data_IF_538673054410
#
_entry.id   IF_538673054410
#
_cell.length_a   1.000
_cell.length_b   1.000
_cell.length_c   1.000
_cell.angle_alpha   90.00
_cell.angle_beta   90.00
_cell.angle_gamma   90.00
#
_symmetry.space_group_name_H-M   'P 1'
#
loop_
_entity.id
_entity.type
_entity.pdbx_description
1 polymer ?
#
# COMPACT_ATOMS: atom_id res chain seq x y z
N UNK A 1 81.17 22.74 -13.94
CA UNK A 1 79.79 22.96 -13.08
C UNK A 1 79.44 21.83 -12.69
N UNK A 2 80.15 21.73 -11.39
CA UNK A 2 79.73 20.31 -9.99
C UNK A 2 79.82 20.88 -8.74
N UNK A 3 78.38 20.49 -8.30
CA UNK A 3 79.15 19.90 -6.70
C UNK A 3 77.49 19.72 -5.58
N UNK A 4 77.43 18.09 -5.26
CA UNK A 4 76.81 17.26 -4.60
C UNK A 4 75.90 17.60 -3.85
N UNK A 5 75.04 16.74 -3.80
CA UNK A 5 73.82 16.67 -2.31
C UNK A 5 74.89 16.73 -0.79
N UNK A 6 74.27 16.88 0.09
CA UNK A 6 74.47 16.99 1.31
C UNK A 6 72.80 16.77 1.98
N UNK A 7 72.87 15.91 2.77
CA UNK A 7 71.47 15.51 3.56
C UNK A 7 71.25 16.04 5.39
N UNK A 8 69.99 15.43 5.38
CA UNK A 8 70.03 15.27 6.65
C UNK A 8 68.98 14.24 6.71
N UNK A 9 69.10 13.60 7.73
CA UNK A 9 68.29 12.24 8.52
C UNK A 9 67.77 13.03 9.69
N UNK A 10 66.86 12.39 10.98
CA UNK A 10 66.05 11.41 10.69
C UNK A 10 65.52 11.51 11.75
N UNK A 11 64.02 11.05 12.39
CA UNK A 11 63.88 10.79 13.58
C UNK A 11 62.56 10.47 13.48
N UNK A 12 62.83 9.08 13.70
CA UNK A 12 61.61 7.84 14.12
C UNK A 12 61.66 7.99 15.10
N UNK A 13 60.43 8.43 16.10
CA UNK A 13 59.74 8.24 17.28
C UNK A 13 59.67 7.14 17.79
N UNK A 14 60.49 6.85 18.80
CA UNK A 14 60.10 5.27 19.43
C UNK A 14 58.52 5.12 20.34
N UNK A 15 57.57 4.70 19.67
CA UNK A 15 56.53 4.60 20.28
C UNK A 15 56.22 4.37 21.74
N UNK A 16 56.28 4.50 22.77
CA UNK A 16 55.94 4.65 24.51
C UNK A 16 55.01 3.44 24.69
N UNK A 17 55.53 2.65 25.59
CA UNK A 17 54.83 1.51 25.56
C UNK A 17 53.05 1.70 25.86
N UNK A 18 52.83 2.96 26.25
CA UNK A 18 51.10 3.58 26.66
C UNK A 18 51.05 3.91 25.47
N UNK A 19 51.49 4.22 24.08
CA UNK A 19 50.41 3.76 22.83
C UNK A 19 51.00 2.34 22.35
N UNK A 20 51.28 1.73 22.23
CA UNK A 20 51.10 0.37 22.19
C UNK A 20 50.00 -0.22 23.25
N UNK A 21 49.74 -0.27 23.69
CA UNK A 21 48.59 -0.93 24.92
C UNK A 21 47.09 0.04 24.70
N UNK A 22 47.49 1.28 24.08
CA UNK A 22 46.10 1.96 23.63
C UNK A 22 45.90 1.09 22.32
N UNK A 23 46.50 0.86 21.05
CA UNK A 23 46.59 0.32 20.22
C UNK A 23 45.92 -0.52 19.99
N UNK A 24 46.44 -1.70 20.72
CA UNK A 24 45.82 -2.98 21.79
C UNK A 24 44.69 -2.93 21.96
N UNK A 25 44.32 -2.16 22.91
CA UNK A 25 43.38 -2.12 23.33
C UNK A 25 42.17 -2.24 22.43
N UNK A 26 42.19 -0.52 21.29
CA UNK A 26 41.64 -0.33 20.26
C UNK A 26 41.35 -1.48 19.53
N UNK A 27 42.39 -2.58 18.62
CA UNK A 27 42.14 -3.86 18.35
C UNK A 27 41.64 -4.86 19.12
N UNK A 28 41.40 -5.24 20.45
CA UNK A 28 40.69 -5.73 21.36
C UNK A 28 38.92 -5.23 21.23
N UNK A 29 38.98 -3.92 21.41
CA UNK A 29 37.59 -3.62 20.98
C UNK A 29 37.15 -3.68 19.58
N UNK A 30 37.53 -3.49 18.74
CA UNK A 30 37.40 -4.20 17.09
C UNK A 30 36.94 -5.33 17.31
N UNK A 31 37.83 -6.50 17.61
CA UNK A 31 37.76 -7.57 17.94
C UNK A 31 36.26 -8.24 18.87
N UNK A 32 35.85 -7.62 19.85
CA UNK A 32 34.64 -8.00 20.38
C UNK A 32 33.56 -7.60 19.65
N UNK A 33 33.63 -6.46 18.88
CA UNK A 33 32.53 -5.74 17.88
C UNK A 33 32.01 -6.51 16.47
N UNK A 34 33.53 -7.13 16.61
CA UNK A 34 33.26 -8.25 15.54
C UNK A 34 32.94 -9.71 15.83
N UNK A 35 33.24 -9.81 16.99
CA UNK A 35 33.00 -11.14 18.23
C UNK A 35 30.92 -10.72 18.42
N UNK A 36 30.48 -10.17 18.47
CA UNK A 36 29.31 -9.53 19.22
C UNK A 36 28.63 -9.55 17.19
N UNK A 37 29.23 -8.82 16.30
CA UNK A 37 28.38 -9.20 15.26
C UNK A 37 28.56 -10.50 14.98
N UNK A 38 29.84 -11.38 15.05
CA UNK A 38 29.19 -12.89 14.44
C UNK A 38 28.07 -13.75 15.36
N UNK A 39 27.80 -13.28 16.68
CA UNK A 39 27.28 -13.79 17.58
C UNK A 39 25.29 -13.04 17.08
N UNK A 40 25.63 -11.83 16.58
CA UNK A 40 24.30 -11.05 16.73
C UNK A 40 23.74 -11.75 15.10
N UNK A 41 24.63 -11.60 14.48
CA UNK A 41 23.94 -12.34 12.94
C UNK A 41 24.53 -13.74 12.90
N UNK A 42 25.30 -14.51 13.50
CA UNK A 42 25.00 -15.58 13.07
C UNK A 42 24.32 -16.20 14.11
N UNK A 43 23.31 -15.97 14.68
CA UNK A 43 22.44 -16.75 15.29
C UNK A 43 21.24 -17.15 14.28
N UNK A 44 21.12 -16.63 13.20
CA UNK A 44 20.45 -17.07 12.02
C UNK A 44 20.99 -17.56 11.25
N UNK A 45 21.83 -18.68 11.79
CA UNK A 45 22.64 -19.92 10.83
C UNK A 45 22.53 -21.59 11.75
N UNK A 46 22.39 -20.98 13.06
CA UNK A 46 22.15 -22.23 13.87
C UNK A 46 20.92 -22.91 14.13
N UNK A 47 20.67 -23.90 13.92
CA UNK A 47 19.63 -24.73 13.18
C UNK A 47 20.31 -26.27 14.68
N UNK A 48 19.20 -26.06 15.57
CA UNK A 48 19.92 -26.97 16.83
C UNK A 48 18.98 -28.06 16.48
N UNK A 49 19.14 -29.14 15.91
CA UNK A 49 18.29 -30.66 15.89
C UNK A 49 19.05 -31.65 17.38
N UNK A 50 18.14 -32.39 17.50
CA UNK A 50 19.09 -33.27 18.49
C UNK A 50 20.19 -34.34 18.30
N UNK A 51 21.10 -34.19 17.24
CA UNK A 51 22.08 -34.81 16.91
C UNK A 51 23.40 -33.86 16.39
N UNK A 52 23.69 -32.90 16.87
CA UNK A 52 25.06 -31.89 16.14
C UNK A 52 25.39 -31.17 15.08
N UNK A 53 25.77 -29.89 15.90
CA UNK A 53 25.47 -28.77 14.97
C UNK A 53 26.48 -29.00 12.92
N UNK A 54 26.05 -28.66 12.42
CA UNK A 54 26.24 -28.81 11.19
C UNK A 54 26.24 -26.86 10.45
N UNK A 55 27.14 -26.58 9.65
CA UNK A 55 27.39 -25.55 8.65
C UNK A 55 27.24 -25.64 7.22
N UNK A 56 26.25 -24.90 7.09
CA UNK A 56 26.14 -25.15 5.46
C UNK A 56 26.45 -23.73 4.75
N UNK A 57 27.24 -23.86 3.74
CA UNK A 57 27.66 -22.61 2.96
C UNK A 57 27.28 -22.73 1.64
N UNK A 58 26.66 -21.82 0.70
CA UNK A 58 25.80 -22.08 -0.27
C UNK A 58 26.86 -22.07 -1.52
N UNK A 59 28.56 -22.36 -1.19
CA UNK A 59 29.32 -22.30 -2.58
C UNK A 59 30.16 -23.75 -3.09
N UNK A 60 29.50 -24.56 -2.34
CA UNK A 60 29.80 -25.81 -2.40
C UNK A 60 28.13 -27.05 -2.88
N UNK A 61 27.70 -26.70 -3.71
CA UNK A 61 27.69 -28.05 -4.58
C UNK A 61 28.59 -28.69 -6.30
N UNK A 62 29.19 -29.60 -5.71
CA UNK A 62 29.67 -30.29 -6.46
C UNK A 62 28.73 -31.31 -6.98
N UNK A 63 28.15 -31.32 -8.60
CA UNK A 63 27.81 -32.47 -8.90
C UNK A 63 28.39 -34.16 -8.86
N UNK A 64 27.87 -34.75 -8.08
CA UNK A 64 28.13 -36.19 -7.73
C UNK A 64 27.26 -36.78 -8.63
N UNK A 65 27.79 -37.58 -10.17
CA UNK A 65 27.09 -38.36 -11.09
C UNK A 65 26.87 -39.76 -9.72
N UNK A 66 25.77 -40.51 -10.22
CA UNK A 66 25.37 -41.92 -9.73
C UNK A 66 24.10 -42.28 -11.03
N UNK A 67 24.99 -43.21 -11.45
CA UNK A 67 24.45 -43.73 -12.84
C UNK A 67 23.84 -44.91 -11.67
N UNK A 68 22.57 -45.38 -12.17
CA UNK A 68 22.57 -47.14 -12.80
C UNK A 68 22.21 -47.38 -13.97
N UNK A 69 22.60 -48.54 -14.81
CA UNK A 69 22.24 -49.38 -15.93
C UNK A 69 20.93 -49.77 -16.21
N UNK A 70 20.89 -50.05 -17.88
CA UNK A 70 19.57 -50.17 -18.40
C UNK A 70 18.75 -51.84 -18.38
N UNK A 71 17.11 -51.63 -18.85
CA UNK A 71 16.46 -52.30 -19.39
C UNK A 71 15.39 -52.27 -18.46
N UNK A 72 14.00 -52.33 -18.99
CA UNK A 72 13.46 -52.62 -19.61
C UNK A 72 11.88 -52.11 -20.62
N UNK A 73 12.13 -52.31 -21.90
CA UNK A 73 11.17 -51.77 -22.64
C UNK A 73 9.74 -52.69 -22.27
N UNK A 74 8.79 -51.64 -22.40
CA UNK A 74 7.52 -51.64 -22.77
C UNK A 74 6.72 -50.55 -22.98
N UNK A 75 6.63 -49.85 -24.32
CA UNK A 75 5.45 -49.58 -24.86
C UNK A 75 3.97 -50.23 -24.92
N UNK A 76 3.51 -49.43 -24.28
CA UNK A 76 1.83 -49.97 -24.20
C UNK A 76 1.35 -48.35 -24.27
N UNK A 77 0.75 -48.49 -26.05
CA UNK A 77 0.12 -47.52 -26.47
C UNK A 77 -1.36 -47.41 -26.40
N UNK A 78 -2.53 -46.50 -25.57
CA UNK A 78 -3.72 -46.56 -26.20
C UNK A 78 -4.14 -45.31 -24.90
N UNK A 79 -5.20 -44.54 -25.70
CA UNK A 79 -5.29 -43.05 -26.49
C UNK A 79 -5.39 -41.62 -26.24
N UNK A 80 -5.18 -40.63 -26.61
CA UNK A 80 -5.51 -39.08 -26.11
C UNK A 80 -7.17 -39.05 -26.40
N UNK A 81 -7.91 -38.74 -25.83
CA UNK A 81 -9.57 -38.33 -25.73
C UNK A 81 -8.91 -36.47 -25.75
N UNK A 82 -9.60 -36.43 -27.02
CA UNK A 82 -9.33 -34.77 -27.08
C UNK A 82 -9.78 -33.40 -25.77
N UNK A 83 -8.66 -33.15 -25.31
CA UNK A 83 -9.51 -31.74 -24.78
C UNK A 83 -9.01 -30.37 -25.81
N UNK A 84 -10.59 -30.05 -26.16
CA UNK A 84 -10.94 -28.55 -26.49
C UNK A 84 -11.38 -27.57 -25.71
N UNK A 85 -10.62 -26.82 -25.24
CA UNK A 85 -10.38 -25.79 -24.65
C UNK A 85 -11.63 -25.40 -24.08
N UNK A 86 -11.87 -25.03 -22.63
CA UNK A 86 -12.02 -24.17 -21.83
C UNK A 86 -10.79 -23.59 -21.19
N UNK A 87 -10.82 -22.16 -21.75
CA UNK A 87 -10.22 -21.27 -21.13
C UNK A 87 -10.01 -21.14 -19.62
N UNK A 88 -9.04 -21.83 -18.74
CA UNK A 88 -9.09 -21.43 -17.28
C UNK A 88 -8.74 -19.96 -17.19
N UNK A 89 -9.40 -19.17 -17.10
CA UNK A 89 -9.61 -17.79 -16.04
C UNK A 89 -8.76 -18.20 -15.21
N UNK A 90 -8.16 -18.26 -14.23
CA UNK A 90 -7.34 -18.76 -12.97
C UNK A 90 -8.08 -17.82 -12.44
N UNK A 91 -9.48 -17.43 -11.51
CA UNK A 91 -9.95 -17.15 -10.98
C UNK A 91 -8.96 -17.48 -9.48
N UNK A 92 -8.34 -16.36 -8.92
CA UNK A 92 -7.50 -16.25 -7.90
C UNK A 92 -8.60 -16.71 -6.63
N UNK A 93 -8.43 -17.61 -5.55
CA UNK A 93 -9.12 -17.78 -5.20
C UNK A 93 -9.37 -16.61 -4.31
N UNK A 94 -10.98 -16.52 -4.17
CA UNK A 94 -11.15 -15.04 -3.26
C UNK A 94 -11.02 -15.99 -1.96
N UNK A 95 -10.53 -14.97 -1.19
CA UNK A 95 -9.96 -15.13 0.34
C UNK A 95 -11.27 -15.81 0.85
N UNK A 96 -11.11 -17.08 1.27
CA UNK A 96 -12.24 -17.51 2.05
C UNK A 96 -13.34 -16.98 2.80
N UNK A 97 -14.59 -16.93 1.90
CA UNK A 97 -15.25 -15.91 2.53
C UNK A 97 -15.79 -16.61 3.85
N UNK A 98 -15.66 -16.98 4.25
CA UNK A 98 -15.40 -17.80 5.82
C UNK A 98 -14.58 -17.38 7.03
N UNK A 99 -13.71 -16.70 6.55
CA UNK A 99 -12.79 -15.78 7.61
C UNK A 99 -12.67 -14.40 7.40
N UNK A 100 -12.66 -13.63 8.75
CA UNK A 100 -12.81 -12.43 8.96
C UNK A 100 -11.91 -11.38 8.71
N UNK A 101 -12.17 -10.20 8.09
CA UNK A 101 -10.94 -9.69 7.19
C UNK A 101 -10.42 -8.57 8.59
N UNK A 102 -9.28 -8.73 8.33
CA UNK A 102 -7.90 -8.20 9.04
C UNK A 102 -7.13 -7.60 8.77
N UNK A 103 -7.76 -6.13 8.79
CA UNK A 103 -6.56 -5.44 7.73
C UNK A 103 -5.86 -4.36 8.62
N UNK A 104 -4.57 -4.08 7.99
CA UNK A 104 -3.52 -3.10 8.46
C UNK A 104 -2.79 -2.95 7.37
N UNK A 105 -2.52 -0.89 7.58
CA UNK A 105 -1.55 -0.62 6.74
C UNK A 105 -0.10 -0.54 7.17
N UNK A 106 0.74 -0.88 5.98
CA UNK A 106 1.89 -0.74 6.64
C UNK A 106 2.55 0.57 5.97
N UNK A 107 3.73 1.06 5.68
CA UNK A 107 4.52 1.47 4.51
C UNK A 107 5.08 0.98 3.44
N UNK A 108 5.18 1.44 2.50
CA UNK A 108 5.84 0.38 1.43
C UNK A 108 6.42 -0.05 1.19
N UNK A 109 7.64 0.58 2.02
CA UNK A 109 8.87 -0.09 2.23
C UNK A 109 8.73 -1.81 2.71
N UNK A 110 7.74 -1.81 3.44
CA UNK A 110 7.18 -3.27 3.78
C UNK A 110 7.64 -4.24 2.88
N UNK A 111 6.41 -3.90 1.74
CA UNK A 111 6.59 -4.93 0.44
C UNK A 111 7.85 -5.23 -0.08
N UNK A 112 8.74 -3.77 -0.35
CA UNK A 112 9.83 -3.69 -0.67
C UNK A 112 11.15 -4.55 -0.41
N UNK A 113 11.33 -4.21 1.14
CA UNK A 113 11.70 -5.07 1.85
C UNK A 113 11.84 -6.54 2.43
N UNK A 114 10.77 -7.58 1.80
CA UNK A 114 10.08 -8.48 2.35
C UNK A 114 9.55 -8.26 3.47
N UNK A 115 9.38 -7.78 3.88
CA UNK A 115 8.80 -7.84 5.45
C UNK A 115 7.63 -7.75 5.49
N UNK A 116 6.88 -7.18 5.42
CA UNK A 116 5.26 -6.63 4.85
C UNK A 116 4.37 -8.11 5.64
N UNK A 117 4.91 -9.26 4.84
CA UNK A 117 4.59 -10.99 5.48
C UNK A 117 4.61 -11.18 7.17
N UNK A 118 5.37 -11.48 7.55
CA UNK A 118 6.33 -11.17 8.85
C UNK A 118 5.38 -9.66 9.76
N UNK A 119 5.38 -8.82 9.30
CA UNK A 119 4.16 -7.67 9.80
C UNK A 119 3.05 -8.06 10.32
N UNK A 120 2.36 -8.43 8.96
CA UNK A 120 0.92 -8.62 8.93
C UNK A 120 0.60 -10.07 9.67
N UNK A 121 1.54 -10.80 10.19
CA UNK A 121 1.32 -12.02 10.84
C UNK A 121 1.95 -11.64 12.52
N UNK A 122 2.68 -10.77 12.75
CA UNK A 122 2.47 -10.15 13.83
C UNK A 122 1.17 -9.25 14.73
N UNK A 123 0.76 -8.80 13.41
CA UNK A 123 -0.55 -8.28 13.36
C UNK A 123 -1.78 -8.62 13.91
N UNK A 124 -1.48 -9.81 13.51
CA UNK A 124 -2.60 -11.16 13.10
C UNK A 124 -3.32 -10.19 12.55
N UNK A 125 -2.93 -10.19 11.25
CA UNK A 125 -3.79 -9.66 10.05
C UNK A 125 -3.41 -10.53 8.78
N UNK A 126 -4.48 -10.31 8.38
CA UNK A 126 -4.54 -11.57 6.90
C UNK A 126 -4.75 -10.48 5.68
N UNK A 127 -5.33 -9.14 5.44
CA UNK A 127 -5.13 -8.07 4.56
C UNK A 127 -4.39 -6.78 4.91
N UNK A 128 -3.73 -6.56 3.90
CA UNK A 128 -2.54 -5.18 3.74
C UNK A 128 -3.46 -4.20 2.90
N UNK A 129 -3.26 -2.93 3.67
CA UNK A 129 -3.41 -1.46 3.26
C UNK A 129 -2.34 -1.17 2.98
N UNK A 130 -2.04 -0.42 1.58
CA UNK A 130 -0.97 0.92 1.21
C UNK A 130 -1.74 1.87 0.75
N UNK A 131 -1.20 2.78 1.44
CA UNK A 131 -1.17 4.10 0.69
C UNK A 131 -0.60 4.24 -0.13
N UNK A 132 -1.29 4.29 -1.47
CA UNK A 132 -1.26 4.19 -2.82
C UNK A 132 -0.77 5.86 -3.19
N UNK A 133 -1.83 6.15 -2.80
CA UNK A 133 -1.92 8.02 -3.22
C UNK A 133 -2.29 8.88 -1.69
N UNK A 134 -1.26 9.32 -1.58
CA UNK A 134 -1.52 10.40 0.13
C UNK A 134 -2.21 11.74 -0.26
N UNK A 135 -2.07 12.21 0.77
CA UNK A 135 -3.50 13.80 1.28
C UNK A 135 -2.26 14.57 0.19
N UNK A 136 -1.26 14.62 0.55
CA UNK A 136 -0.35 15.66 -0.55
C UNK A 136 -0.46 15.37 -1.74
N UNK A 137 -1.09 14.40 -2.32
CA UNK A 137 -0.90 14.20 -3.97
C UNK A 137 0.12 13.17 -4.59
N UNK A 138 1.44 12.77 -3.29
CA UNK A 138 1.76 12.04 -3.90
C UNK A 138 1.57 10.46 -4.13
N UNK A 139 2.28 9.84 -5.41
CA UNK A 139 1.80 8.68 -5.70
C UNK A 139 2.73 7.45 -5.34
N UNK A 140 2.61 6.36 -4.55
CA UNK A 140 3.60 5.33 -3.93
C UNK A 140 3.88 4.28 -5.04
N UNK A 141 3.48 4.68 -6.95
CA UNK A 141 3.65 3.88 -7.99
C UNK A 141 4.18 4.53 -8.65
N UNK A 142 4.56 4.30 -9.79
CA UNK A 142 5.01 4.86 -11.25
C UNK A 142 3.15 5.25 -12.18
N UNK A 143 2.63 6.22 -12.29
CA UNK A 143 1.39 6.44 -13.24
C UNK A 143 1.69 6.81 -14.79
N UNK A 144 1.04 6.40 -15.42
CA UNK A 144 0.76 6.27 -16.89
C UNK A 144 0.47 7.79 -17.14
N UNK A 145 -1.05 8.53 -16.09
CA UNK A 145 -1.53 9.59 -16.06
C UNK A 145 -0.67 10.52 -16.38
N UNK A 146 -1.27 11.53 -17.32
CA UNK A 146 -0.28 12.80 -17.46
C UNK A 146 -0.65 13.89 -17.01
N UNK A 147 -1.40 13.90 -15.87
CA UNK A 147 -1.38 14.43 -14.65
C UNK A 147 -0.50 14.14 -13.36
N UNK A 148 -0.11 12.97 -13.42
CA UNK A 148 0.82 12.11 -12.36
C UNK A 148 1.96 13.04 -12.58
N UNK A 149 2.99 13.21 -14.29
CA UNK A 149 4.08 12.99 -14.59
C UNK A 149 5.08 13.83 -12.91
N UNK A 150 4.33 14.53 -12.45
CA UNK A 150 5.65 15.31 -11.38
C UNK A 150 4.70 14.76 -10.01
N UNK A 151 4.34 14.10 -9.80
CA UNK A 151 3.60 13.15 -8.08
C UNK A 151 3.89 11.83 -8.52
N UNK A 152 4.78 11.01 -9.58
CA UNK A 152 4.68 9.75 -9.29
C UNK A 152 6.65 9.46 -8.63
N UNK A 153 6.43 9.22 -7.17
CA UNK A 153 7.12 8.96 -6.62
C UNK A 153 7.93 7.83 -6.73
N UNK A 154 7.37 6.43 -7.38
CA UNK A 154 7.76 5.21 -8.00
C UNK A 154 9.15 5.61 -8.92
N UNK A 155 10.03 4.29 -8.63
CA UNK A 155 10.85 4.07 -9.61
C UNK A 155 10.08 2.78 -10.72
N UNK A 156 10.79 2.86 -12.15
CA UNK A 156 9.95 1.47 -12.35
C UNK A 156 9.74 0.21 -11.93
N UNK A 157 10.62 -0.09 -10.77
CA UNK A 157 11.21 -1.39 -10.33
C UNK A 157 9.54 -1.75 -9.42
N UNK A 158 9.05 -0.50 -8.81
CA UNK A 158 8.08 -0.58 -7.78
C UNK A 158 6.85 -1.18 -8.49
N UNK A 159 6.66 -1.01 -9.58
CA UNK A 159 5.24 -1.12 -10.35
C UNK A 159 5.70 -3.10 -10.46
N UNK A 160 6.61 -3.45 -10.39
CA UNK A 160 6.75 -4.70 -10.93
C UNK A 160 6.99 -5.39 -9.18
N UNK A 161 7.49 -4.94 -8.24
CA UNK A 161 7.13 -5.36 -6.86
C UNK A 161 5.86 -5.95 -6.25
N UNK A 162 5.04 -4.36 -6.78
CA UNK A 162 3.52 -4.35 -6.29
C UNK A 162 2.77 -5.66 -7.34
N UNK A 163 2.91 -5.70 -8.79
CA UNK A 163 2.22 -6.88 -9.15
C UNK A 163 2.86 -8.35 -8.99
N UNK A 164 4.23 -8.36 -8.65
CA UNK A 164 4.48 -9.57 -7.89
C UNK A 164 3.73 -9.78 -6.37
N UNK A 165 4.22 -8.77 -5.87
CA UNK A 165 3.23 -9.42 -4.23
C UNK A 165 1.49 -8.96 -4.29
N UNK A 166 1.05 -8.62 -5.51
CA UNK A 166 -0.68 -8.51 -5.52
C UNK A 166 -1.05 -9.93 -5.92
N UNK A 167 -0.04 -10.44 -6.65
CA UNK A 167 -0.38 -11.90 -7.17
C UNK A 167 -0.30 -13.50 -5.84
N UNK A 168 0.44 -12.64 -4.86
CA UNK A 168 0.46 -13.77 -3.55
C UNK A 168 -1.44 -13.66 -3.36
N UNK A 169 -0.95 -14.76 -1.68
CA UNK A 169 -2.57 -14.98 -1.24
C UNK A 169 -3.16 -13.66 -0.15
N UNK A 170 -2.13 -12.88 0.02
CA UNK A 170 -2.77 -11.89 0.83
C UNK A 170 -3.26 -11.01 0.20
N UNK A 171 -4.60 -10.59 0.90
CA UNK A 171 -5.95 -9.58 0.26
C UNK A 171 -5.58 -8.28 0.72
N UNK A 172 -5.09 -7.68 -0.56
CA UNK A 172 -4.73 -6.08 -0.79
C UNK A 172 -5.63 -5.08 -1.64
N UNK A 173 -5.43 -3.90 -0.37
CA UNK A 173 -6.40 -2.74 -0.67
C UNK A 173 -5.12 -1.49 -0.54
N UNK A 174 -5.67 -0.64 -1.68
CA UNK A 174 -4.90 0.57 -2.21
C UNK A 174 -5.36 1.61 -1.76
N UNK A 175 -5.44 2.32 -1.05
CA UNK A 175 -5.48 3.85 -0.05
C UNK A 175 -5.39 4.68 -1.53
N UNK A 176 -6.47 5.17 -1.62
CA UNK A 176 -6.09 6.47 -2.80
C UNK A 176 -7.28 7.90 -1.91
N UNK A 177 -6.44 8.61 -1.55
CA UNK A 177 -6.74 9.81 -1.75
C UNK A 177 -7.17 10.87 -2.92
N UNK A 178 -8.63 10.93 -3.04
CA UNK A 178 -9.36 10.82 -4.27
C UNK A 178 -9.21 12.51 -4.51
N UNK A 179 -9.82 14.00 -3.75
CA UNK A 179 -9.83 14.83 -4.40
C UNK A 179 -9.01 15.94 -3.33
N UNK A 180 -8.82 15.76 -2.30
CA UNK A 180 -7.85 16.02 -1.54
C UNK A 180 -6.06 16.27 -1.99
N UNK A 181 -5.72 16.94 -2.63
CA UNK A 181 -4.77 16.89 -3.36
C UNK A 181 -3.86 18.31 -3.32
N UNK A 182 -2.96 18.66 -2.68
CA UNK A 182 -1.71 19.54 -2.48
C UNK A 182 -1.30 19.94 -4.01
N UNK A 183 -0.74 18.75 -5.00
CA UNK A 183 0.53 18.51 -5.51
C UNK A 183 -0.06 19.00 -6.71
N UNK A 184 -1.46 18.29 -7.53
CA UNK A 184 -1.92 18.40 -8.88
C UNK A 184 -2.43 19.31 -8.94
N UNK A 185 -3.07 20.20 -8.31
CA UNK A 185 -3.91 21.84 -8.11
C UNK A 185 -2.82 22.94 -8.51
N UNK A 186 -2.18 22.77 -7.71
CA UNK A 186 -0.77 23.73 -7.87
C UNK A 186 0.23 23.75 -8.79
N UNK A 187 0.20 22.62 -9.57
CA UNK A 187 0.96 22.49 -10.77
C UNK A 187 0.09 22.71 -12.50
N UNK A 188 -1.42 22.36 -12.06
CA UNK A 188 -2.49 22.83 -12.65
C UNK A 188 -3.35 23.30 -12.55
N UNK A 189 -3.41 24.58 -12.48
CA UNK A 189 -4.76 25.30 -12.01
C UNK A 189 -6.11 25.30 -12.67
N UNK A 190 -6.16 24.59 -13.40
CA UNK A 190 -7.77 24.46 -14.24
C UNK A 190 -8.00 22.97 -13.69
N UNK A 191 -7.00 22.08 -13.08
CA UNK A 191 -8.66 21.03 -12.12
C UNK A 191 -8.46 21.42 -10.95
N UNK A 192 -7.71 22.58 -9.94
CA UNK A 192 -8.05 22.94 -8.87
C UNK A 192 -9.48 23.30 -8.40
N UNK A 193 -9.64 22.86 -7.43
CA UNK A 193 -11.32 23.82 -7.03
C UNK A 193 -10.89 25.12 -6.62
N UNK A 194 -11.33 26.05 -6.83
CA UNK A 194 -11.39 27.54 -7.22
C UNK A 194 -11.90 28.43 -5.92
N UNK A 195 -11.75 29.36 -5.04
CA UNK A 195 -11.94 30.37 -4.20
C UNK A 195 -12.10 31.44 -4.95
N UNK A 196 -12.37 32.92 -4.22
CA UNK A 196 -12.19 34.01 -4.24
C UNK A 196 -10.80 34.67 -4.65
N UNK A 197 -9.87 34.09 -4.14
CA UNK A 197 -8.07 33.64 -3.61
C UNK A 197 -7.27 33.33 -4.65
N UNK A 198 -7.88 32.50 -5.20
CA UNK A 198 -7.11 31.42 -5.90
C UNK A 198 -8.10 29.82 -5.76
N UNK A 199 -6.81 29.03 -5.70
CA UNK A 199 -7.05 27.73 -5.52
C UNK A 199 -7.72 27.17 -3.97
N UNK A 200 -8.59 26.99 -3.72
CA UNK A 200 -9.19 27.10 -2.92
C UNK A 200 -8.35 25.93 -1.47
N UNK A 201 -8.63 26.34 -0.51
CA UNK A 201 -7.97 25.25 0.38
C UNK A 201 -8.62 25.15 1.66
N UNK A 202 -8.74 23.59 2.44
CA UNK A 202 -9.15 22.93 3.66
C UNK A 202 -8.74 23.71 4.77
N UNK A 203 -9.15 23.34 6.11
CA UNK A 203 -8.57 23.38 7.03
C UNK A 203 -7.07 23.27 7.39
N UNK A 204 -6.74 22.34 6.83
CA UNK A 204 -5.10 21.85 7.07
C UNK A 204 -4.41 23.09 5.79
N UNK A 205 -5.19 23.71 4.87
CA UNK A 205 -4.27 24.39 4.14
C UNK A 205 -4.01 23.34 2.88
N UNK A 206 -4.43 22.64 2.38
CA UNK A 206 -4.35 21.62 1.56
C UNK A 206 -5.09 22.08 0.31
N UNK A 207 -4.65 22.08 -1.17
CA UNK A 207 -5.63 22.23 -2.17
C UNK A 207 -6.27 21.01 -2.10
N UNK A 208 -7.61 21.07 -3.43
CA UNK A 208 -7.96 20.11 -3.81
C UNK A 208 -8.33 19.96 -5.11
N UNK A 209 -8.57 18.99 -5.91
CA UNK A 209 -8.71 19.05 -7.02
C UNK A 209 -10.64 19.25 -6.96
N UNK A 210 -11.20 19.74 -8.35
CA UNK A 210 -12.13 20.16 -8.34
C UNK A 210 -13.00 18.56 -8.64
N UNK A 211 -14.45 18.33 -7.22
CA UNK A 211 -14.83 17.10 -7.96
C UNK A 211 -15.89 17.23 -9.56
N UNK A 212 -15.86 18.56 -9.53
CA UNK A 212 -16.51 18.93 -10.71
C UNK A 212 -15.40 18.54 -12.21
N UNK A 213 -14.45 18.83 -12.01
CA UNK A 213 -13.72 18.92 -13.38
C UNK A 213 -13.56 17.61 -13.87
N UNK A 214 -13.94 17.24 -15.38
CA UNK A 214 -13.99 16.12 -16.38
C UNK A 214 -12.67 15.72 -16.49
N UNK A 215 -11.72 16.62 -15.78
CA UNK A 215 -10.14 16.40 -15.97
C UNK A 215 -9.49 15.61 -14.72
N UNK A 216 -10.13 16.23 -13.82
CA UNK A 216 -9.83 15.73 -12.65
C UNK A 216 -10.52 14.10 -12.33
N UNK A 217 -11.95 14.23 -12.61
CA UNK A 217 -12.39 12.47 -12.87
C UNK A 217 -11.69 11.78 -13.63
N UNK A 218 -11.43 12.09 -14.73
CA UNK A 218 -10.81 11.47 -15.59
C UNK A 218 -9.09 10.72 -15.02
N UNK A 219 -8.59 11.54 -14.44
CA UNK A 219 -7.19 11.69 -13.63
C UNK A 219 -7.34 10.51 -12.48
N UNK A 220 -8.41 10.37 -12.08
CA UNK A 220 -8.78 9.56 -10.82
C UNK A 220 -8.96 8.25 -11.20
N UNK A 221 -10.19 8.18 -12.02
CA UNK A 221 -10.72 6.91 -12.63
C UNK A 221 -9.46 6.02 -13.55
N UNK A 222 -8.54 6.96 -13.98
CA UNK A 222 -7.39 6.55 -14.48
C UNK A 222 -6.61 6.16 -13.19
N UNK A 223 -6.12 6.35 -12.14
CA UNK A 223 -5.03 6.03 -11.41
C UNK A 223 -5.86 4.60 -10.68
N UNK A 224 -7.43 4.72 -10.25
CA UNK A 224 -8.06 3.66 -10.05
C UNK A 224 -7.56 2.25 -11.06
N UNK A 225 -8.25 2.45 -12.42
CA UNK A 225 -7.49 1.68 -13.07
C UNK A 225 -6.44 0.92 -13.24
N UNK A 226 -5.09 2.07 -13.02
CA UNK A 226 -4.24 1.71 -13.07
C UNK A 226 -3.63 0.37 -11.77
N UNK A 227 -4.37 1.28 -11.09
CA UNK A 227 -4.24 -0.14 -9.40
C UNK A 227 -4.75 -1.23 -9.67
N UNK A 228 -6.03 -1.12 -9.91
CA UNK A 228 -6.51 -2.69 -10.86
C UNK A 228 -6.15 -3.73 -11.46
N UNK A 229 -5.19 -2.71 -12.64
CA UNK A 229 -4.24 -3.49 -13.42
C UNK A 229 -2.77 -3.94 -12.66
N UNK A 230 -2.50 -3.39 -11.90
CA UNK A 230 -1.48 -3.71 -10.44
C UNK A 230 -1.72 -4.57 -9.95
N UNK A 231 -2.78 -5.71 -10.05
CA UNK A 231 -3.94 -6.54 -9.28
C UNK A 231 -4.32 -6.29 -7.67
N UNK A 232 -4.55 -5.11 -7.50
CA UNK A 232 -4.89 -4.67 -5.89
C UNK A 232 -6.11 -5.28 -5.89
N UNK A 233 -6.95 -6.47 -4.94
CA UNK A 233 -8.16 -6.68 -4.40
C UNK A 233 -8.98 -5.75 -4.25
N UNK A 234 -9.25 -4.77 -3.55
CA UNK A 234 -10.25 -3.38 -3.35
C UNK A 234 -8.80 -2.31 -3.35
N UNK A 235 -9.54 -1.51 -3.67
CA UNK A 235 -9.31 0.26 -3.43
C UNK A 235 -10.68 0.92 -2.71
N UNK A 236 -9.61 1.35 -1.46
CA UNK A 236 -10.38 2.31 -0.95
C UNK A 236 -10.30 3.87 -0.69
N UNK A 237 -11.39 3.85 -1.54
CA UNK A 237 -11.79 5.63 -1.50
C UNK A 237 -11.60 6.71 -0.31
N UNK A 238 -10.66 7.59 0.06
CA UNK A 238 -10.93 8.39 1.07
C UNK A 238 -10.66 9.94 0.22
N UNK A 239 -11.21 10.88 0.84
CA UNK A 239 -11.84 12.19 0.26
C UNK A 239 -12.29 12.03 -1.27
N UNK A 240 -13.38 11.35 -1.14
CA UNK A 240 -13.92 10.67 -2.50
C UNK A 240 -15.24 12.09 -2.48
N UNK A 241 -15.27 12.95 -2.10
CA UNK A 241 -16.46 13.65 -2.08
C UNK A 241 -15.91 15.17 -2.00
N UNK A 242 -17.09 16.36 -2.34
CA UNK A 242 -17.17 17.70 -1.98
C UNK A 242 -16.49 18.06 -0.98
N UNK A 243 -16.16 19.18 -0.38
CA UNK A 243 -15.46 19.46 0.84
C UNK A 243 -16.55 20.04 1.45
N UNK A 244 -16.38 19.43 3.12
CA UNK A 244 -17.19 19.99 3.98
C UNK A 244 -16.91 20.51 5.40
N UNK A 245 -15.73 20.71 5.36
CA UNK A 245 -14.68 21.57 6.40
C UNK A 245 -14.17 22.77 5.61
N UNK A 246 -13.86 23.51 5.94
CA UNK A 246 -12.66 24.64 5.85
C UNK A 246 -14.00 25.98 5.58
N UNK A 247 -13.40 26.94 4.71
CA UNK A 247 -14.49 27.62 4.32
C UNK A 247 -15.09 27.73 3.29
N UNK A 248 -16.35 26.96 3.13
CA UNK A 248 -16.85 26.47 2.18
C UNK A 248 -17.85 27.97 1.38
N UNK A 249 -17.81 28.68 2.38
CA UNK A 249 -18.45 30.22 1.62
C UNK A 249 -17.65 30.70 0.67
N UNK A 250 -16.21 30.42 0.68
CA UNK A 250 -14.55 31.23 -0.09
C UNK A 250 -15.24 30.42 -1.48
N UNK A 251 -15.85 29.53 -1.77
CA UNK A 251 -15.75 28.72 -2.76
C UNK A 251 -16.32 29.18 -3.83
N UNK A 252 -15.91 29.19 -5.17
CA UNK A 252 -16.83 29.71 -6.40
C UNK A 252 -18.17 28.82 -6.54
N UNK A 253 -18.89 29.36 -6.49
CA UNK A 253 -20.33 28.58 -6.78
C UNK A 253 -20.37 28.53 -8.29
N UNK A 254 -19.54 27.96 -8.65
CA UNK A 254 -20.07 27.00 -10.19
C UNK A 254 -20.12 25.19 -10.05
N UNK A 255 -20.95 24.83 -11.46
CA UNK A 255 -21.26 23.64 -11.62
C UNK A 255 -22.29 22.95 -10.41
N UNK A 256 -21.66 21.93 -9.59
CA UNK A 256 -22.63 21.27 -8.44
C UNK A 256 -22.66 22.33 -7.26
N UNK A 257 -22.03 23.30 -6.97
CA UNK A 257 -21.74 24.41 -6.13
C UNK A 257 -22.77 25.65 -6.33
N UNK A 258 -23.58 25.66 -7.32
CA UNK A 258 -24.41 26.40 -8.11
C UNK A 258 -25.91 25.78 -7.80
N UNK A 259 -25.68 25.07 -8.21
CA UNK A 259 -27.36 23.91 -8.61
C UNK A 259 -27.29 23.60 -7.51
N UNK A 260 -26.49 22.62 -6.56
CA UNK A 260 -26.64 21.74 -5.50
C UNK A 260 -26.83 20.64 -5.72
N UNK A 261 -26.10 20.01 -7.08
CA UNK A 261 -26.07 18.68 -7.75
C UNK A 261 -25.17 17.99 -7.61
N UNK A 262 -24.45 17.81 -6.03
CA UNK A 262 -23.30 17.53 -5.18
C UNK A 262 -23.62 15.72 -5.56
N UNK A 263 -25.25 15.30 -5.26
CA UNK A 263 -25.12 14.43 -4.77
C UNK A 263 -24.94 13.13 -6.18
N UNK A 264 -25.85 13.75 -7.14
CA UNK A 264 -25.75 13.20 -8.98
C UNK A 264 -24.20 13.14 -9.34
N UNK A 265 -23.13 14.27 -8.85
CA UNK A 265 -22.14 14.08 -9.47
C UNK A 265 -21.57 13.52 -8.80
N UNK A 266 -21.30 13.32 -7.51
CA UNK A 266 -20.48 11.67 -6.94
C UNK A 266 -21.07 10.56 -7.21
N UNK A 267 -22.06 10.44 -7.70
CA UNK A 267 -23.05 9.09 -8.10
C UNK A 267 -22.40 9.19 -9.42
N UNK A 268 -22.20 9.83 -10.21
CA UNK A 268 -22.08 10.04 -11.94
C UNK A 268 -20.67 9.28 -11.57
N UNK A 269 -19.60 10.27 -10.66
CA UNK A 269 -18.03 9.44 -10.35
C UNK A 269 -18.07 7.89 -9.94
N UNK A 270 -18.59 7.49 -9.21
CA UNK A 270 -18.49 6.47 -8.65
C UNK A 270 -19.14 5.42 -9.67
N UNK A 271 -20.27 5.49 -10.18
CA UNK A 271 -20.40 4.31 -11.76
C UNK A 271 -19.76 4.35 -12.81
N UNK A 272 -18.68 5.70 -12.89
CA UNK A 272 -17.53 5.45 -13.75
C UNK A 272 -16.27 5.08 -13.00
N UNK A 273 -16.15 4.78 -11.83
CA UNK A 273 -15.07 4.24 -11.20
C UNK A 273 -15.07 2.53 -10.88
N UNK A 274 -16.51 2.23 -10.75
CA UNK A 274 -16.99 1.19 -10.83
C UNK A 274 -16.83 0.39 -12.11
N UNK A 275 -17.23 1.41 -13.28
CA UNK A 275 -17.13 0.38 -14.49
C UNK A 275 -15.50 0.43 -14.83
N UNK A 276 -14.86 1.34 -14.33
CA UNK A 276 -13.37 1.20 -14.54
C UNK A 276 -12.75 -0.09 -14.26
N UNK A 277 -12.87 -0.59 -12.95
CA UNK A 277 -12.21 -1.55 -11.92
C UNK A 277 -13.33 -2.74 -12.02
N UNK A 278 -14.30 -2.79 -12.88
CA UNK A 278 -15.05 -4.16 -12.99
C UNK A 278 -14.07 -5.52 -13.85
N UNK A 279 -13.74 -4.86 -15.19
CA UNK A 279 -12.61 -5.90 -15.99
C UNK A 279 -11.65 -6.48 -15.15
N UNK A 280 -11.09 -5.87 -14.02
CA UNK A 280 -10.24 -6.86 -13.28
C UNK A 280 -10.73 -7.57 -12.02
N UNK A 281 -12.40 -7.45 -11.66
CA UNK A 281 -12.62 -8.03 -10.25
C UNK A 281 -12.41 -7.29 -9.46
N UNK A 282 -11.50 -6.10 -9.00
CA UNK A 282 -11.04 -5.28 -7.97
C UNK A 282 -12.50 -4.88 -7.68
N UNK A 283 -12.27 -4.63 -6.19
CA UNK A 283 -13.71 -3.67 -5.63
C UNK A 283 -13.54 -2.17 -5.00
N UNK A 284 -14.64 -1.68 -5.31
CA UNK A 284 -14.51 -0.52 -4.29
C UNK A 284 -15.07 -0.60 -3.07
N UNK A 285 -14.00 0.10 -2.31
CA UNK A 285 -14.53 0.57 -1.04
C UNK A 285 -14.04 2.24 -0.66
N UNK A 286 -15.29 2.69 0.51
CA UNK A 286 -14.84 4.20 0.75
C UNK A 286 -14.50 4.05 2.29
N UNK A 287 -13.40 5.03 2.48
CA UNK A 287 -13.77 5.89 4.11
C UNK A 287 -14.74 6.60 4.26
N UNK A 288 -15.65 6.54 5.08
CA UNK A 288 -16.56 7.76 5.39
C UNK A 288 -15.87 9.31 5.89
N UNK A 289 -16.17 9.80 5.50
CA UNK A 289 -15.76 11.29 6.93
C UNK A 289 -16.15 10.47 8.25
N UNK A 290 -15.19 11.26 9.12
CA UNK A 290 -15.72 10.63 10.87
C UNK A 290 -16.97 11.47 11.32
N UNK A 291 -17.06 12.69 10.75
CA UNK A 291 -18.74 13.46 11.58
C UNK A 291 -19.63 13.11 9.89
N UNK A 292 -19.53 11.57 9.28
CA UNK A 292 -20.58 11.50 8.53
C UNK A 292 -21.47 10.71 9.30
N UNK A 293 -23.29 11.68 9.37
CA UNK A 293 -24.38 12.12 10.07
C UNK A 293 -25.63 11.63 8.81
N UNK A 294 -25.13 10.27 7.74
CA UNK A 294 -25.97 10.08 7.09
C UNK A 294 -26.02 11.12 5.08
N UNK A 295 -26.97 10.33 4.52
CA UNK A 295 -26.46 10.24 3.09
C UNK A 295 -26.73 12.39 2.61
N UNK A 296 -27.68 12.50 3.75
CA UNK A 296 -27.91 14.17 3.10
C UNK A 296 -27.17 15.27 3.45
N UNK A 297 -25.76 15.31 3.81
CA UNK A 297 -25.04 16.48 3.96
C UNK A 297 -23.51 16.36 3.92
N UNK A 298 -23.46 15.53 3.39
CA UNK A 298 -21.52 15.03 3.57
C UNK A 298 -20.48 15.45 2.42
N UNK A 299 -21.14 16.40 1.52
CA UNK A 299 -20.58 16.79 0.13
C UNK A 299 -20.99 15.73 -1.21
N UNK A 300 -22.55 15.16 -1.01
CA UNK A 300 -22.57 14.16 -2.32
C UNK A 300 -22.37 12.85 -1.74
N UNK A 301 -22.09 12.18 -0.67
CA UNK A 301 -21.96 10.98 -0.15
C UNK A 301 -23.57 10.35 -0.25
N UNK A 302 -24.04 9.90 -1.58
CA UNK A 302 -25.64 9.97 -1.17
C UNK A 302 -25.99 8.16 -0.80
N UNK A 303 -26.62 7.89 -0.67
CA UNK A 303 -27.34 6.16 -0.01
C UNK A 303 -27.08 5.36 -1.37
N UNK A 304 -27.62 6.24 -2.55
CA UNK A 304 -27.53 5.01 -3.73
C UNK A 304 -26.39 5.07 -4.44
N UNK A 305 -25.42 6.25 -4.13
CA UNK A 305 -23.88 5.50 -4.79
C UNK A 305 -23.34 4.84 -3.61
N UNK A 306 -23.70 4.88 -2.30
CA UNK A 306 -23.26 3.65 -1.15
C UNK A 306 -23.33 2.66 -1.29
N UNK A 307 -24.98 2.17 -1.35
CA UNK A 307 -25.27 0.99 -1.65
C UNK A 307 -25.28 -0.02 -3.05
N UNK A 308 -24.60 1.16 -4.68
CA UNK A 308 -24.85 0.30 -5.98
C UNK A 308 -23.18 -0.14 -6.01
N UNK A 309 -22.87 0.92 -5.64
CA UNK A 309 -21.43 0.86 -6.43
C UNK A 309 -20.05 0.75 -5.70
N UNK A 310 -20.11 0.85 -3.82
CA UNK A 310 -19.63 0.89 -3.08
C UNK A 310 -19.83 -0.62 -2.85
N UNK A 311 -18.75 -1.76 -2.39
CA UNK A 311 -18.93 -3.02 -1.62
C UNK A 311 -18.49 -3.08 -0.52
N UNK A 312 -17.48 -1.77 0.38
CA UNK A 312 -16.97 -1.65 1.24
C UNK A 312 -16.90 -0.42 2.31
N UNK A 313 -17.28 -0.51 3.52
CA UNK A 313 -17.50 0.86 3.94
C UNK A 313 -16.64 0.87 5.05
N UNK A 314 -15.83 1.85 5.24
CA UNK A 314 -14.56 1.77 6.40
C UNK A 314 -15.47 3.38 6.98
N UNK A 315 -15.20 3.00 8.42
CA UNK A 315 -15.60 3.90 9.24
C UNK A 315 -15.17 3.54 10.77
N UNK A 316 -15.25 5.16 11.42
CA UNK A 316 -14.70 4.97 12.75
C UNK A 316 -15.87 4.66 14.01
N UNK A 317 -16.32 4.04 14.67
CA UNK A 317 -17.28 3.79 15.63
C UNK A 317 -17.65 4.96 16.12
N UNK A 318 -18.30 5.63 16.84
CA UNK A 318 -18.32 6.40 18.03
C UNK A 318 -17.83 5.43 19.66
N UNK A 319 -17.42 6.12 20.53
CA UNK A 319 -17.19 5.54 21.47
C UNK A 319 -18.37 4.69 22.48
N UNK A 320 -18.42 3.32 22.51
CA UNK A 320 -19.27 2.50 22.84
C UNK A 320 -20.33 2.30 21.99
N UNK A 321 -20.62 2.66 20.68
CA UNK A 321 -21.45 2.38 19.44
C UNK A 321 -21.55 1.20 19.15
N UNK A 322 -22.40 0.65 18.87
CA UNK A 322 -22.25 -1.21 18.72
C UNK A 322 -22.50 -1.02 17.02
N UNK A 323 -22.02 -2.09 15.85
CA UNK A 323 -22.84 -2.41 15.05
C UNK A 323 -23.91 -2.26 14.25
N UNK A 324 -25.16 -2.42 15.28
CA UNK A 324 -26.02 -2.04 15.13
C UNK A 324 -26.54 -0.71 14.87
N UNK A 325 -25.90 -0.13 16.29
CA UNK A 325 -26.37 1.67 16.15
C UNK A 325 -25.58 2.18 14.96
N UNK A 326 -24.07 2.13 14.40
CA UNK A 326 -23.58 2.31 13.74
C UNK A 326 -24.43 1.97 11.88
N UNK A 327 -24.64 1.40 11.88
CA UNK A 327 -25.61 0.68 10.92
C UNK A 327 -26.85 1.88 10.85
N UNK A 328 -27.51 1.98 12.09
CA UNK A 328 -28.77 2.73 11.52
C UNK A 328 -28.22 4.19 11.63
N UNK A 329 -27.07 5.08 12.45
CA UNK A 329 -26.62 5.93 11.72
C UNK A 329 -26.51 6.68 10.59
N UNK A 330 -25.95 5.90 9.48
CA UNK A 330 -25.54 5.69 8.45
C UNK A 330 -26.70 6.01 7.61
N UNK A 331 -27.79 5.23 7.91
CA UNK A 331 -29.05 5.11 7.40
C UNK A 331 -29.41 4.12 6.24
N UNK A 332 -28.16 3.40 5.60
CA UNK A 332 -28.29 2.39 4.73
C UNK A 332 -28.76 1.17 5.00
N UNK A 333 -29.58 0.79 4.13
CA UNK A 333 -30.80 -0.45 4.07
C UNK A 333 -29.58 -2.08 4.38
N UNK A 334 -28.52 -1.72 3.50
CA UNK A 334 -27.85 -2.78 3.17
C UNK A 334 -26.07 -2.32 4.07
N UNK A 335 -25.80 -1.70 5.24
CA UNK A 335 -25.03 -0.74 5.90
C UNK A 335 -24.44 -2.15 6.53
N UNK A 336 -25.03 -3.25 7.28
CA UNK A 336 -24.95 -4.28 7.74
C UNK A 336 -23.81 -5.07 7.49
N UNK A 337 -23.98 -5.11 6.02
CA UNK A 337 -23.17 -6.43 5.25
C UNK A 337 -21.82 -5.79 4.72
N UNK A 338 -21.98 -4.34 4.40
CA UNK A 338 -20.79 -3.68 3.85
C UNK A 338 -19.86 -3.03 4.84
N UNK A 339 -20.15 -3.33 6.05
CA UNK A 339 -19.56 -2.15 7.20
C UNK A 339 -18.10 -3.06 7.47
N UNK A 340 -16.99 -1.61 7.69
CA UNK A 340 -15.61 -2.51 8.17
C UNK A 340 -15.45 -1.00 9.21
N UNK A 341 -14.88 -1.50 10.35
CA UNK A 341 -14.53 -0.80 11.47
C UNK A 341 -12.68 -0.61 11.54
N UNK A 342 -12.30 0.75 10.89
CA UNK A 342 -10.92 1.02 11.77
C UNK A 342 -11.08 1.28 13.25
N UNK A 343 -10.14 0.65 13.69
CA UNK A 343 -9.75 0.83 14.93
C UNK A 343 -8.23 0.66 15.10
N UNK A 344 -8.11 0.94 16.67
CA UNK A 344 -6.74 1.01 17.01
C UNK A 344 -6.00 -0.31 17.27
N UNK A 345 -6.75 -1.45 17.41
CA UNK A 345 -6.35 -2.93 17.47
C UNK A 345 -7.43 -3.44 17.28
N UNK A 346 -7.29 -4.55 17.08
CA UNK A 346 -7.91 -5.84 16.55
C UNK A 346 -9.17 -6.16 17.85
N UNK A 347 -10.28 -6.23 17.56
CA UNK A 347 -11.06 -7.03 18.71
C UNK A 347 -11.92 -8.40 18.07
N UNK A 348 -11.60 -9.12 19.02
CA UNK A 348 -12.49 -10.94 18.44
C UNK A 348 -13.70 -11.11 18.08
N UNK A 349 -14.31 -9.94 19.35
CA UNK A 349 -15.85 -9.76 19.17
C UNK A 349 -16.13 -8.53 17.98
N UNK A 350 -15.63 -8.20 17.32
CA UNK A 350 -15.99 -6.84 16.79
C UNK A 350 -16.35 -7.48 15.56
N UNK A 351 -16.34 -6.20 14.24
CA UNK A 351 -17.63 -6.83 13.06
C UNK A 351 -16.26 -7.51 12.20
N UNK A 352 -16.44 -8.46 11.43
CA UNK A 352 -16.23 -9.45 9.96
C UNK A 352 -14.92 -8.50 9.70
N UNK A 353 -15.03 -7.63 9.39
CA UNK A 353 -14.08 -6.25 8.71
C UNK A 353 -13.25 -5.60 10.04
N UNK A 354 -12.35 -5.67 9.76
CA UNK A 354 -11.65 -4.40 10.80
C UNK A 354 -10.30 -4.19 10.34
N UNK A 355 -9.71 -2.88 10.27
CA UNK A 355 -8.85 -2.17 9.48
C UNK A 355 -7.97 -1.25 10.54
N UNK A 356 -6.51 -1.36 10.57
CA UNK A 356 -5.91 -0.44 11.44
C UNK A 356 -5.00 0.86 10.51
N UNK A 357 -5.17 1.99 10.34
CA UNK A 357 -4.77 2.55 9.36
C UNK A 357 -3.52 3.16 10.26
N UNK A 358 -2.41 3.97 9.66
CA UNK A 358 -2.05 5.08 10.39
C UNK A 358 -2.22 6.62 10.19
N UNK A 359 -2.58 7.21 11.04
CA UNK A 359 -3.25 8.23 10.97
C UNK A 359 -2.16 9.39 10.72
N UNK A 360 -0.47 8.75 11.04
CA UNK A 360 0.47 10.48 11.07
C UNK A 360 0.83 10.69 9.96
#
# INVERSE_FOLDING_TARGET
MGRRNGGYGGYRGRRTFHDMLKWVAAVLAALVVVLVGVLVFGQRYLVFRDQGVRLELPFFHQKDDQKPDPGDVSLEVRPQGDQSGEDQSAQKPGADETEALRAVELPLSAVQDGTAQSRLEQAGANALILEMKDRQGDLAWRSGESLAARVSSGDETINGALEDWNRGDVYTIARVCAFRDNTVPYQNNSVALKASYGNWRDELGLRWLNPDSEKARSYLIGLCRELAQLGFDEIMLDQCWFPTQGKLDQIVKNGSYADGRFAESVEDLFAQLSQAVEPYGTRLSIRLPEDYQGAAATGGLSEKCLEKDIQRIWTIPEAGETGAELAQRLGLANAREKLAVLTGQFAPEGPEAQGIIDEN
#
